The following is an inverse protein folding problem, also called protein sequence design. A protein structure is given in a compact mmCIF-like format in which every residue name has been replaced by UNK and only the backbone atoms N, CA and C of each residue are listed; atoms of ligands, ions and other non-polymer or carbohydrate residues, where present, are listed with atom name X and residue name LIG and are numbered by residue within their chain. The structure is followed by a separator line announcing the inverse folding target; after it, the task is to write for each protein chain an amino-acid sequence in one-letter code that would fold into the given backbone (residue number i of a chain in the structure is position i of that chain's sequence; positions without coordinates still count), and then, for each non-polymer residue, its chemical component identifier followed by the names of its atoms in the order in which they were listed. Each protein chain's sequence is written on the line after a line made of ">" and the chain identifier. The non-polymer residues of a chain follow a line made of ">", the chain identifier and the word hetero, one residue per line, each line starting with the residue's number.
data_IF_662484874101
#
_entry.id   IF_662484874101
#
_cell.length_a   1.000
_cell.length_b   1.000
_cell.length_c   1.000
_cell.angle_alpha   90.00
_cell.angle_beta   90.00
_cell.angle_gamma   90.00
#
_symmetry.space_group_name_H-M   'P 1'
#
loop_
_entity.id
_entity.type
_entity.pdbx_description
1 polymer ?
#
# COMPACT_ATOMS: atom_id res chain seq x y z
N UNK A 1 -1.75 7.44 13.55
CA UNK A 1 -1.53 8.13 11.91
C UNK A 1 -2.55 7.78 10.58
N UNK A 2 -3.19 8.10 10.57
CA UNK A 2 -4.22 8.54 9.05
C UNK A 2 -3.32 7.52 8.40
N UNK A 3 -4.03 6.35 7.25
CA UNK A 3 -3.19 6.34 6.04
C UNK A 3 -3.65 7.44 5.14
N UNK A 4 -2.22 6.87 4.76
CA UNK A 4 -2.09 8.35 3.23
C UNK A 4 -2.84 7.90 1.95
N UNK A 5 -3.48 8.86 1.24
CA UNK A 5 -4.00 8.92 0.01
C UNK A 5 -3.26 9.33 -0.64
N UNK A 6 -2.43 8.52 -1.61
CA UNK A 6 -1.34 8.97 -2.97
C UNK A 6 -2.09 9.85 -3.91
N UNK A 7 -2.03 10.51 -4.62
CA UNK A 7 -1.71 10.69 -5.90
C UNK A 7 -0.34 10.70 -6.59
N UNK A 8 -0.23 10.56 -7.79
CA UNK A 8 0.72 10.56 -8.37
C UNK A 8 2.29 11.10 -8.00
N UNK A 9 2.06 12.54 -8.14
CA UNK A 9 3.53 13.23 -7.09
C UNK A 9 3.25 12.68 -5.76
N UNK A 10 2.14 12.57 -5.27
CA UNK A 10 2.83 12.38 -3.56
C UNK A 10 3.56 10.95 -3.51
N UNK A 11 2.99 9.97 -4.43
CA UNK A 11 3.46 8.61 -3.95
C UNK A 11 5.14 9.05 -4.84
N UNK A 12 5.21 9.48 -5.82
CA UNK A 12 6.71 9.66 -6.42
C UNK A 12 7.86 10.34 -5.73
N UNK A 13 6.99 11.65 -4.49
CA UNK A 13 7.96 12.31 -3.10
C UNK A 13 7.87 11.20 -2.35
N UNK A 14 7.24 10.20 -1.87
CA UNK A 14 7.52 9.42 -0.81
C UNK A 14 8.43 8.13 -1.87
N UNK A 15 8.19 7.63 -2.72
CA UNK A 15 9.57 6.77 -2.98
C UNK A 15 10.31 7.36 -3.54
N UNK A 16 10.40 8.79 -4.04
CA UNK A 16 12.32 9.17 -3.75
C UNK A 16 12.51 9.83 -2.36
N UNK A 17 12.02 9.61 -1.28
CA UNK A 17 12.20 9.62 0.37
C UNK A 17 12.86 8.43 1.06
N UNK A 18 12.96 7.23 0.14
CA UNK A 18 13.07 6.15 0.69
C UNK A 18 12.51 5.49 1.56
N UNK A 19 13.02 4.50 2.24
CA UNK A 19 12.25 3.49 3.46
C UNK A 19 11.56 2.84 3.17
N UNK A 20 10.82 2.06 4.24
CA UNK A 20 9.80 1.13 3.61
C UNK A 20 8.12 1.35 3.83
N UNK A 21 7.57 1.12 2.69
CA UNK A 21 6.45 1.58 2.25
C UNK A 21 5.60 0.51 1.77
N UNK A 22 4.32 0.73 2.16
CA UNK A 22 3.53 -0.19 1.90
C UNK A 22 2.18 0.44 1.64
N UNK A 23 1.79 -0.25 0.36
CA UNK A 23 0.90 1.09 -0.65
C UNK A 23 -0.24 -0.56 -0.91
N UNK A 24 -1.64 -0.02 -0.78
CA UNK A 24 -2.73 -1.25 -1.15
C UNK A 24 -3.47 0.11 -1.94
N UNK A 25 -3.35 -0.35 -3.39
CA UNK A 25 -4.31 -0.32 -4.68
C UNK A 25 -5.26 -0.65 -4.30
N UNK A 26 -6.47 -0.40 -4.85
CA UNK A 26 -8.02 -0.29 -4.11
C UNK A 26 -8.77 0.73 -4.87
N UNK A 27 -10.54 -0.03 -5.12
CA UNK A 27 -11.25 1.02 -5.72
C UNK A 27 -12.55 0.91 -4.90
N UNK A 28 -13.24 2.21 -5.28
CA UNK A 28 -14.22 2.80 -3.75
C UNK A 28 -15.99 1.26 -4.16
N UNK A 29 -15.64 0.98 -5.18
CA UNK A 29 -16.86 -0.19 -5.81
C UNK A 29 -16.32 -1.83 -5.63
N UNK A 30 -15.07 -2.03 -4.68
CA UNK A 30 -14.55 -3.28 -4.53
C UNK A 30 -14.71 -3.34 -3.07
N UNK A 31 -15.33 -4.93 -3.15
CA UNK A 31 -16.19 -5.64 -1.85
C UNK A 31 -14.66 -5.83 -0.88
N UNK A 32 -13.80 -6.54 -1.40
CA UNK A 32 -12.78 -7.15 -0.95
C UNK A 32 -11.88 -6.12 -0.58
N UNK A 33 -12.01 -4.95 -1.24
CA UNK A 33 -10.90 -3.85 -0.83
C UNK A 33 -11.88 -2.88 0.25
N UNK A 34 -13.37 -2.71 0.81
CA UNK A 34 -13.67 -2.36 1.85
C UNK A 34 -13.52 -3.38 2.97
N UNK A 35 -13.37 -4.60 2.77
CA UNK A 35 -12.77 -5.44 3.55
C UNK A 35 -11.51 -5.34 4.17
N UNK A 36 -11.17 -5.05 3.88
CA UNK A 36 -9.42 -4.95 3.71
C UNK A 36 -9.09 -3.76 4.67
N UNK A 37 -10.02 -2.07 4.48
CA UNK A 37 -9.68 -1.02 4.42
C UNK A 37 -9.22 -0.65 6.07
N UNK A 38 -10.16 -1.42 7.28
CA UNK A 38 -9.76 -1.36 8.82
C UNK A 38 -8.26 -2.20 8.67
N UNK A 39 -7.95 -3.27 8.12
CA UNK A 39 -6.66 -3.80 8.17
C UNK A 39 -5.37 -2.46 7.80
N UNK A 40 -5.91 -2.12 6.73
CA UNK A 40 -4.68 -0.81 6.58
C UNK A 40 -4.75 -0.37 7.22
N UNK A 41 -5.73 0.57 7.82
CA UNK A 41 -5.69 1.29 8.85
C UNK A 41 -5.19 1.23 10.24
N UNK A 42 -5.38 0.11 10.38
CA UNK A 42 -4.47 -0.94 12.09
C UNK A 42 -3.46 -0.86 11.23
N UNK A 43 -2.75 -0.91 10.77
CA UNK A 43 -1.05 -0.86 10.23
C UNK A 43 -0.66 0.56 9.92
N UNK A 44 -1.49 1.06 9.64
CA UNK A 44 -0.89 2.33 9.89
C UNK A 44 -0.54 3.39 10.91
N UNK A 45 -1.39 2.78 12.02
CA UNK A 45 -1.21 3.04 13.16
C UNK A 45 -0.08 2.42 13.92
N UNK A 46 0.16 1.44 13.97
CA UNK A 46 0.67 0.19 14.02
C UNK A 46 2.38 0.55 13.84
N UNK A 47 2.54 0.93 12.68
CA UNK A 47 3.67 1.17 11.98
C UNK A 47 4.40 2.60 12.02
N UNK A 48 3.82 3.60 12.55
CA UNK A 48 3.73 5.10 12.26
C UNK A 48 5.39 5.34 12.92
N UNK A 49 5.75 6.04 12.03
CA UNK A 49 7.74 6.34 12.47
C UNK A 49 8.37 4.90 11.83
N UNK A 50 7.70 3.74 11.28
CA UNK A 50 8.14 3.16 10.76
C UNK A 50 8.68 2.36 9.40
N UNK A 51 7.23 2.34 9.17
CA UNK A 51 7.10 2.36 8.18
C UNK A 51 6.14 3.09 7.34
N UNK A 52 6.21 3.83 6.03
CA UNK A 52 5.14 4.74 5.37
C UNK A 52 3.55 3.83 4.82
N UNK A 53 2.49 3.75 5.25
CA UNK A 53 1.51 3.07 5.05
C UNK A 53 0.66 3.74 4.08
N UNK A 54 0.17 3.43 3.12
CA UNK A 54 -0.75 4.32 1.75
C UNK A 54 -1.83 3.51 0.96
N UNK A 55 -2.59 4.11 0.00
CA UNK A 55 -3.52 3.63 -0.38
C UNK A 55 -3.49 4.39 -1.97
N UNK A 56 -3.52 3.47 -3.09
CA UNK A 56 -3.95 4.39 -4.51
C UNK A 56 -5.25 4.06 -4.69
N UNK A 57 -6.23 4.86 -5.13
CA UNK A 57 -7.55 4.41 -5.67
C UNK A 57 -6.90 4.46 -7.25
N UNK A 58 -7.15 3.47 -7.78
CA UNK A 58 -7.25 2.70 -9.62
C UNK A 58 -7.98 3.40 -10.24
N UNK A 59 -8.63 3.86 -10.05
CA UNK A 59 -9.63 4.71 -11.03
C UNK A 59 -9.56 6.40 -11.05
N UNK A 60 -8.67 6.67 -10.00
CA UNK A 60 -8.46 8.09 -9.74
C UNK A 60 -6.90 8.18 -10.33
N UNK A 61 -6.07 7.14 -9.91
CA UNK A 61 -4.76 7.04 -10.20
C UNK A 61 -4.33 5.88 -11.08
N UNK A 62 -5.04 6.32 -12.23
CA UNK A 62 -5.04 5.22 -13.26
C UNK A 62 -3.45 4.84 -13.28
N UNK A 63 -2.59 6.27 -14.09
CA UNK A 63 -1.15 6.01 -14.19
C UNK A 63 -0.18 4.93 -13.53
N UNK A 64 -0.61 5.30 -12.00
CA UNK A 64 -0.14 4.46 -10.91
C UNK A 64 -0.31 2.93 -11.44
N UNK A 65 -1.05 2.34 -11.42
CA UNK A 65 -2.04 1.72 -11.37
C UNK A 65 -1.51 0.42 -12.66
N UNK A 66 -1.10 0.81 -13.83
CA UNK A 66 -0.49 0.39 -14.77
C UNK A 66 0.60 0.55 -14.76
N UNK A 67 1.69 1.61 -14.29
CA UNK A 67 3.60 1.87 -13.47
C UNK A 67 3.48 0.21 -13.05
N UNK A 68 2.46 -0.35 -12.35
CA UNK A 68 2.92 -1.54 -11.43
C UNK A 68 2.53 -2.92 -12.02
N UNK A 69 1.35 -2.91 -13.22
CA UNK A 69 0.79 -3.99 -13.71
C UNK A 69 -0.27 -4.22 -12.72
N UNK A 70 -0.86 -3.20 -12.11
CA UNK A 70 -2.30 -4.12 -10.96
C UNK A 70 -3.51 -4.40 -12.02
N UNK A 71 -3.52 -5.85 -11.82
CA UNK A 71 -4.39 -6.64 -12.55
C UNK A 71 -5.76 -6.76 -11.95
N UNK A 72 -5.39 -7.15 -10.71
CA UNK A 72 -6.81 -7.14 -9.88
C UNK A 72 -6.53 -6.20 -8.13
N UNK A 73 -7.74 -6.52 -7.62
CA UNK A 73 -7.54 -5.27 -6.27
C UNK A 73 -8.46 -6.53 -5.56
N UNK A 74 -8.05 -6.26 -3.86
CA UNK A 74 -6.71 -5.28 -3.52
C UNK A 74 -5.15 -5.92 -3.61
N UNK A 75 -4.30 -5.07 -4.37
CA UNK A 75 -2.98 -5.71 -4.51
C UNK A 75 -2.30 -4.30 -3.37
N UNK A 76 -1.67 -5.17 -2.67
CA UNK A 76 -0.85 -4.38 -1.49
C UNK A 76 0.79 -4.34 -1.82
N UNK A 77 1.55 -3.48 -2.13
CA UNK A 77 2.76 -3.40 -2.86
C UNK A 77 3.79 -2.82 -1.73
N UNK A 78 4.82 -3.30 -1.33
CA UNK A 78 5.72 -2.78 -0.53
C UNK A 78 7.33 -2.56 -1.36
N UNK A 79 7.20 -1.48 -1.08
CA UNK A 79 8.64 -0.87 -1.30
C UNK A 79 10.00 -0.64 -0.61
N UNK A 80 11.11 -0.90 -0.46
CA UNK A 80 12.00 -0.48 -0.04
C UNK A 80 13.38 0.09 -1.00
N UNK A 81 13.40 1.88 0.33
CA UNK A 81 14.14 2.65 -1.11
C UNK A 81 13.67 2.93 -2.06
N UNK A 82 12.94 2.60 -2.61
CA UNK A 82 12.36 3.07 -4.06
C UNK A 82 11.86 1.66 -4.99
N UNK A 83 12.49 0.77 -4.19
CA UNK A 83 12.02 -0.28 -5.17
C UNK A 83 11.48 -1.69 -5.00
N UNK A 84 10.49 -2.02 -5.57
CA UNK A 84 9.49 -2.75 -5.30
C UNK A 84 10.11 -4.24 -4.31
N UNK A 85 9.89 -4.94 -3.19
CA UNK A 85 10.21 -5.77 -2.69
C UNK A 85 9.50 -6.63 -2.76
N UNK A 86 8.23 -6.80 -2.54
CA UNK A 86 7.28 -7.95 -2.74
C UNK A 86 5.46 -7.22 -2.88
N UNK A 87 4.54 -8.39 -3.03
CA UNK A 87 3.81 -7.44 -3.61
C UNK A 87 2.63 -9.12 -2.87
N UNK A 88 1.40 -8.47 -2.24
CA UNK A 88 0.00 -9.25 -1.81
C UNK A 88 -1.02 -9.00 -2.60
N UNK A 89 -1.93 -9.95 -3.30
CA UNK A 89 -2.88 -9.70 -3.96
C UNK A 89 -4.28 -10.47 -2.76
N UNK A 90 -5.19 -10.02 -2.94
CA UNK A 90 -6.35 -10.22 -2.32
C UNK A 90 -6.29 -10.06 -0.63
N UNK A 91 -7.53 -10.30 -0.10
CA UNK A 91 -7.82 -10.04 1.64
C UNK A 91 -6.98 -10.86 2.46
N UNK A 92 -6.18 -10.56 2.90
CA UNK A 92 -5.51 -11.31 4.07
C UNK A 92 -5.41 -10.95 5.85
N UNK A 93 -5.29 -11.99 6.72
CA UNK A 93 -4.99 -11.29 7.76
C UNK A 93 -3.47 -10.13 8.03
N UNK A 94 -4.08 -9.25 9.43
CA UNK A 94 -3.16 -8.25 9.21
C UNK A 94 -1.54 -9.18 9.29
N UNK A 95 -1.13 -10.30 10.47
CA UNK A 95 0.02 -10.65 10.43
C UNK A 95 0.72 -10.74 9.18
N UNK A 96 0.00 -11.70 8.07
CA UNK A 96 0.44 -11.36 6.62
C UNK A 96 1.05 -10.42 6.17
N UNK A 97 0.53 -9.34 5.90
CA UNK A 97 1.13 -8.12 6.15
C UNK A 97 2.57 -7.43 6.72
N UNK A 98 1.72 -7.36 8.22
CA UNK A 98 3.02 -7.58 8.93
C UNK A 98 4.19 -7.74 9.07
N UNK A 99 4.08 -9.45 8.58
CA UNK A 99 5.00 -10.34 8.77
C UNK A 99 6.35 -9.34 7.55
N UNK A 100 6.06 -9.42 6.82
CA UNK A 100 6.84 -8.33 5.44
C UNK A 100 7.18 -7.22 5.67
N UNK A 101 6.60 -6.38 6.72
CA UNK A 101 7.20 -5.31 7.24
C UNK A 101 8.04 -5.54 8.42
N UNK A 102 7.68 -6.08 9.17
CA UNK A 102 8.73 -6.95 10.37
C UNK A 102 10.46 -7.25 9.91
N UNK A 103 9.93 -7.49 8.90
CA UNK A 103 11.67 -8.63 7.96
C UNK A 103 12.45 -7.27 7.34
N UNK A 104 11.60 -5.95 6.71
CA UNK A 104 12.23 -5.13 6.24
C UNK A 104 12.24 -4.01 6.74
N UNK A 105 12.15 -3.95 8.11
CA UNK A 105 12.60 -2.49 9.04
C UNK A 105 13.74 -2.03 9.23
#
# INVERSE_FOLDING_TARGET
>A
MAVIHFNEQGFDKALANGGLMMVDFWASWCGPCKMLAPTIDQLAQQYEGKALIGKVNVDEEQALAIRYGVMSIPTVIYFKDGQEIDRKVGVMPAAAFASVLDANL
#
